data_IF_347089812941
#
_entry.id   IF_347089812941
#
_cell.length_a   1.000
_cell.length_b   1.000
_cell.length_c   1.000
_cell.angle_alpha   90.00
_cell.angle_beta   90.00
_cell.angle_gamma   90.00
#
_symmetry.space_group_name_H-M   'P 1'
#
loop_
_entity.id
_entity.type
_entity.pdbx_description
1 polymer ?
#
# COMPACT_ATOMS: atom_id res chain seq x y z
N UNK A 1 3.85 9.50 -11.00
CA UNK A 1 4.23 7.92 -11.80
C UNK A 1 5.45 8.42 -12.18
N UNK A 2 6.53 7.21 -11.22
CA UNK A 2 7.92 7.20 -12.03
C UNK A 2 8.00 6.68 -13.36
N UNK A 3 9.06 7.58 -14.08
CA UNK A 3 9.49 7.77 -15.29
C UNK A 3 9.79 5.98 -16.34
N UNK A 4 10.28 5.26 -15.65
CA UNK A 4 10.10 3.60 -16.16
C UNK A 4 9.02 2.97 -16.48
N UNK A 5 7.64 3.24 -15.45
CA UNK A 5 5.98 2.97 -15.64
C UNK A 5 5.91 3.71 -16.61
N UNK A 6 5.86 5.21 -16.75
CA UNK A 6 5.41 6.34 -17.95
C UNK A 6 6.25 5.53 -19.19
N UNK A 7 7.30 5.08 -19.09
CA UNK A 7 7.86 4.59 -20.51
C UNK A 7 7.34 3.21 -21.14
N UNK A 8 6.98 2.57 -19.79
CA UNK A 8 5.69 1.09 -20.10
C UNK A 8 4.94 1.61 -20.77
N UNK A 9 3.99 2.50 -20.34
CA UNK A 9 2.76 2.99 -20.51
C UNK A 9 2.76 3.65 -21.94
N UNK A 10 3.85 4.20 -22.52
CA UNK A 10 4.15 5.11 -23.54
C UNK A 10 4.35 4.11 -24.75
N UNK A 11 5.28 2.76 -24.55
CA UNK A 11 5.76 2.26 -25.38
C UNK A 11 5.08 2.42 -26.93
N UNK A 12 3.61 1.73 -26.68
CA UNK A 12 3.15 1.42 -27.75
C UNK A 12 2.43 3.00 -28.54
N UNK A 13 2.17 3.86 -27.49
CA UNK A 13 1.85 5.05 -28.73
C UNK A 13 3.23 5.48 -29.33
N UNK A 14 4.26 5.60 -28.95
CA UNK A 14 5.53 5.75 -29.48
C UNK A 14 5.64 5.43 -30.46
N UNK A 15 5.67 3.82 -30.65
CA UNK A 15 5.97 2.96 -31.80
C UNK A 15 4.82 3.34 -33.04
N UNK A 16 3.68 3.52 -32.36
CA UNK A 16 2.29 3.67 -33.21
C UNK A 16 2.45 5.23 -34.38
N UNK A 17 3.10 5.98 -33.14
CA UNK A 17 3.66 7.51 -33.99
C UNK A 17 4.95 7.54 -34.36
N UNK A 18 5.69 6.01 -34.62
CA UNK A 18 6.75 5.98 -35.01
C UNK A 18 8.28 6.85 -34.51
N UNK A 19 7.88 7.23 -33.07
CA UNK A 19 8.64 8.21 -32.29
C UNK A 19 10.03 6.96 -31.92
N UNK A 20 10.82 7.31 -32.39
CA UNK A 20 11.92 6.59 -31.37
C UNK A 20 12.79 7.30 -30.65
N UNK A 21 11.78 7.35 -28.80
CA UNK A 21 12.70 7.23 -28.18
C UNK A 21 12.96 6.39 -27.36
N UNK A 22 14.34 6.48 -26.60
CA UNK A 22 14.48 5.44 -26.11
C UNK A 22 14.15 5.34 -24.44
N UNK A 23 14.41 5.18 -23.49
CA UNK A 23 14.40 5.17 -21.99
C UNK A 23 15.44 6.27 -21.37
N UNK A 24 16.54 6.26 -21.96
CA UNK A 24 17.01 7.06 -20.78
C UNK A 24 17.01 8.51 -21.63
N UNK A 25 16.85 8.51 -23.18
CA UNK A 25 16.04 9.86 -23.50
C UNK A 25 14.92 10.51 -23.12
N UNK A 26 14.10 9.66 -22.65
CA UNK A 26 12.79 10.04 -21.99
C UNK A 26 12.53 10.71 -21.01
N UNK A 27 13.76 10.09 -19.85
CA UNK A 27 14.44 10.50 -18.59
C UNK A 27 14.88 11.69 -18.66
N UNK A 28 16.06 12.14 -19.83
CA UNK A 28 16.64 13.57 -20.26
C UNK A 28 15.35 14.44 -20.33
N UNK A 29 14.70 14.08 -21.25
CA UNK A 29 13.51 14.92 -21.36
C UNK A 29 12.75 15.30 -19.92
N UNK A 30 12.17 14.18 -19.25
CA UNK A 30 11.49 14.56 -18.33
C UNK A 30 12.03 15.71 -17.10
N UNK A 31 13.52 15.20 -16.81
CA UNK A 31 14.49 16.02 -16.19
C UNK A 31 14.62 17.48 -17.27
N UNK A 32 15.26 17.50 -18.21
CA UNK A 32 14.89 19.04 -18.68
C UNK A 32 14.08 19.93 -18.66
N UNK A 33 12.51 19.27 -18.39
CA UNK A 33 11.24 19.78 -17.93
C UNK A 33 10.62 20.07 -16.56
N UNK A 34 11.74 19.40 -16.04
CA UNK A 34 11.32 19.31 -13.98
C UNK A 34 9.87 18.33 -13.90
N UNK A 35 10.02 17.23 -14.63
CA UNK A 35 8.64 16.59 -14.50
C UNK A 35 9.29 14.96 -13.68
N UNK A 36 9.77 14.96 -13.64
CA UNK A 36 10.93 13.86 -12.34
C UNK A 36 10.62 14.10 -10.76
N UNK A 37 10.06 12.81 -10.59
CA UNK A 37 9.45 12.75 -9.29
C UNK A 37 10.45 13.11 -7.89
N UNK A 38 10.30 14.13 -7.53
CA UNK A 38 11.37 14.17 -6.19
C UNK A 38 11.08 13.34 -5.33
N UNK A 39 12.14 12.55 -4.74
CA UNK A 39 12.01 11.95 -3.37
C UNK A 39 12.48 12.97 -2.32
N UNK A 40 11.01 12.90 -1.50
CA UNK A 40 11.29 13.80 0.17
C UNK A 40 11.27 13.10 0.64
N UNK A 41 12.41 12.88 1.49
CA UNK A 41 12.45 11.96 2.81
C UNK A 41 12.02 12.80 3.90
N UNK A 42 11.27 12.44 4.79
CA UNK A 42 10.17 13.13 5.87
C UNK A 42 10.39 11.68 6.95
N UNK A 43 11.24 11.62 8.33
CA UNK A 43 10.87 10.31 9.15
C UNK A 43 9.65 11.13 10.42
N UNK A 44 8.74 10.07 10.51
CA UNK A 44 7.79 10.30 11.40
C UNK A 44 7.77 9.36 12.05
N UNK A 45 7.91 9.62 13.63
CA UNK A 45 7.23 7.86 14.32
C UNK A 45 5.82 7.90 14.32
N UNK A 46 5.34 6.25 13.74
CA UNK A 46 4.11 6.56 13.45
C UNK A 46 3.36 5.60 14.47
N UNK A 47 3.55 4.96 15.72
CA UNK A 47 3.19 3.80 16.79
C UNK A 47 3.51 4.14 17.86
N UNK A 48 2.75 4.14 18.64
CA UNK A 48 2.31 3.78 20.22
C UNK A 48 1.82 2.08 20.88
N UNK A 49 2.65 1.78 20.79
CA UNK A 49 2.78 0.30 20.78
C UNK A 49 2.72 -0.01 22.46
N UNK A 50 2.81 0.79 23.34
CA UNK A 50 2.37 0.57 24.28
C UNK A 50 1.26 0.74 25.46
N UNK A 51 0.51 -0.22 24.69
CA UNK A 51 -1.27 -0.37 25.41
C UNK A 51 -1.00 -1.68 25.82
N UNK A 52 -2.82 -1.86 26.58
CA UNK A 52 -3.12 -2.95 27.16
C UNK A 52 -4.10 -3.63 26.31
N UNK A 53 -4.01 -3.67 25.18
CA UNK A 53 -4.73 -4.41 24.26
C UNK A 53 -4.15 -5.75 23.98
N UNK A 54 -5.05 -6.74 23.70
CA UNK A 54 -4.69 -7.97 23.32
C UNK A 54 -3.72 -7.40 21.85
N UNK A 55 -2.41 -8.43 21.83
CA UNK A 55 -1.40 -8.38 20.59
C UNK A 55 -1.90 -10.01 20.04
N UNK A 56 -1.32 -9.69 18.47
CA UNK A 56 -1.74 -11.25 17.98
C UNK A 56 -0.06 -11.65 17.80
N UNK A 57 0.05 -13.03 17.46
CA UNK A 57 1.46 -13.37 16.30
C UNK A 57 1.40 -13.35 15.12
N UNK A 58 2.74 -12.88 14.63
CA UNK A 58 2.95 -12.69 13.04
C UNK A 58 2.58 -14.56 12.18
N UNK A 59 1.54 -14.48 11.47
CA UNK A 59 0.84 -15.33 10.83
C UNK A 59 1.45 -15.33 8.67
N UNK A 60 2.26 -14.13 8.72
CA UNK A 60 2.74 -14.31 7.43
C UNK A 60 4.20 -13.97 7.35
N UNK A 61 4.87 -14.21 8.32
CA UNK A 61 6.43 -14.42 8.29
C UNK A 61 6.91 -15.21 7.04
N UNK A 62 6.47 -16.32 6.68
CA UNK A 62 6.50 -17.54 6.07
C UNK A 62 5.79 -17.35 4.44
N UNK A 63 4.55 -16.41 4.78
CA UNK A 63 3.94 -17.03 3.64
C UNK A 63 3.79 -16.00 2.51
N UNK A 64 4.15 -16.85 1.32
CA UNK A 64 4.00 -15.70 0.10
C UNK A 64 2.39 -16.25 0.03
N UNK A 65 1.83 -14.56 -0.43
CA UNK A 65 0.10 -14.78 -1.09
C UNK A 65 0.78 -15.03 -2.47
N UNK A 66 -0.45 -16.13 -2.90
CA UNK A 66 -0.85 -16.50 -4.39
C UNK A 66 -2.04 -16.30 -4.74
N UNK A 67 -2.98 -15.52 -4.48
CA UNK A 67 -3.77 -15.38 -4.62
C UNK A 67 -4.75 -14.09 -4.15
N UNK A 68 -5.53 -12.70 -4.59
CA UNK A 68 -6.68 -11.88 -3.93
C UNK A 68 -6.61 -12.44 -2.45
N UNK A 69 -6.89 -11.51 -1.98
CA UNK A 69 -7.76 -11.65 -0.50
C UNK A 69 -7.31 -13.14 0.30
N UNK A 70 -6.08 -12.99 0.17
CA UNK A 70 -5.13 -14.05 1.00
C UNK A 70 -4.46 -13.33 2.17
N UNK A 71 -4.22 -12.11 2.04
CA UNK A 71 -3.56 -11.16 2.78
C UNK A 71 -4.07 -10.08 2.84
N UNK A 72 -4.32 -9.16 3.78
CA UNK A 72 -4.34 -7.59 3.62
C UNK A 72 -3.50 -7.07 4.64
N UNK A 73 -2.60 -6.63 4.32
CA UNK A 73 -1.79 -5.30 5.00
C UNK A 73 -2.51 -4.06 5.42
N UNK A 74 -2.41 -3.24 6.78
CA UNK A 74 -3.13 -2.00 7.11
C UNK A 74 -1.84 -1.26 7.50
N UNK A 75 -1.82 -0.25 7.39
CA UNK A 75 -1.27 0.74 8.07
C UNK A 75 -1.80 2.59 7.97
N UNK A 76 -1.19 2.94 9.09
CA UNK A 76 -1.19 4.25 8.57
C UNK A 76 -0.62 5.14 8.67
N UNK A 77 -0.88 6.31 7.95
CA UNK A 77 0.69 7.10 7.68
C UNK A 77 -0.04 8.49 7.72
N UNK A 78 0.86 9.33 8.11
CA UNK A 78 1.00 11.08 8.05
C UNK A 78 1.02 11.82 6.76
N UNK A 79 0.14 12.62 6.42
CA UNK A 79 -0.13 13.76 5.40
C UNK A 79 -0.06 14.65 6.16
N UNK A 80 1.18 15.72 6.11
CA UNK A 80 1.55 17.32 6.31
C UNK A 80 0.62 18.00 5.35
N UNK A 81 -0.50 18.57 5.64
CA UNK A 81 -0.81 19.73 4.43
C UNK A 81 -0.78 20.83 5.04
N UNK A 82 -1.69 22.22 4.35
CA UNK A 82 -2.04 23.70 4.77
C UNK A 82 -3.03 22.69 5.66
N UNK A 83 -3.86 22.48 5.49
CA UNK A 83 -4.96 22.03 6.62
C UNK A 83 -4.58 21.54 8.00
N UNK A 84 -3.23 21.13 7.89
CA UNK A 84 -2.37 20.57 8.98
C UNK A 84 -2.21 19.27 9.11
N UNK A 85 -2.04 18.37 9.91
CA UNK A 85 -1.60 17.24 10.43
C UNK A 85 -2.90 16.30 9.62
N UNK A 86 -2.97 15.46 8.41
CA UNK A 86 -3.59 14.64 8.72
C UNK A 86 -3.19 13.33 8.52
N UNK A 87 -4.42 12.27 8.76
CA UNK A 87 -4.05 10.91 9.04
C UNK A 87 -4.43 10.03 8.14
N UNK A 88 -4.10 8.99 7.00
CA UNK A 88 -4.53 8.24 6.07
C UNK A 88 -4.18 6.86 6.49
N UNK A 89 -5.72 6.09 6.62
CA UNK A 89 -5.50 4.80 7.25
C UNK A 89 -5.70 3.81 5.59
N UNK A 90 -4.94 2.96 5.47
CA UNK A 90 -4.97 1.87 4.17
C UNK A 90 -5.19 0.62 4.44
N UNK A 91 -5.86 -0.54 3.80
CA UNK A 91 -5.88 -1.70 3.30
C UNK A 91 -5.52 -1.90 2.48
N UNK A 92 -4.33 -2.68 2.16
CA UNK A 92 -3.61 -3.10 0.78
C UNK A 92 -3.83 -4.59 0.97
N UNK A 93 -3.71 -5.17 -0.55
CA UNK A 93 -3.94 -6.42 -0.76
C UNK A 93 -2.25 -6.96 -0.95
N UNK A 94 -1.84 -7.76 0.14
CA UNK A 94 -0.84 -8.22 -0.10
C UNK A 94 0.17 -8.93 -1.13
N UNK A 95 -1.42 -9.27 -1.99
CA UNK A 95 -0.44 -9.93 -3.65
C UNK A 95 -0.68 -9.19 -4.63
N UNK A 96 -1.45 -8.19 -5.04
CA UNK A 96 -1.92 -7.33 -5.85
C UNK A 96 -1.44 -6.12 -5.66
N UNK A 97 -1.22 -5.99 -4.35
CA UNK A 97 -1.00 -4.51 -4.21
C UNK A 97 -2.13 -3.27 -4.27
N UNK A 98 -3.31 -4.02 -4.63
CA UNK A 98 -4.78 -3.28 -4.53
C UNK A 98 -4.96 -2.59 -3.02
N UNK A 99 -5.42 -1.39 -3.00
CA UNK A 99 -5.91 -0.56 -1.77
C UNK A 99 -7.39 -0.84 -2.30
N UNK A 100 -7.41 -1.86 -0.56
CA UNK A 100 -8.68 -2.59 -0.70
C UNK A 100 -9.77 -1.25 -0.14
N UNK A 101 -9.24 -0.65 1.30
CA UNK A 101 -9.69 0.48 1.99
C UNK A 101 -9.29 1.59 2.22
N UNK A 102 -9.49 2.36 2.13
CA UNK A 102 -9.02 4.02 2.75
C UNK A 102 -10.09 4.99 3.43
N UNK A 103 -9.12 5.83 4.20
CA UNK A 103 -9.79 7.14 4.60
C UNK A 103 -9.06 7.89 5.25
N UNK A 104 -8.91 9.08 5.26
CA UNK A 104 -8.60 10.62 5.35
C UNK A 104 -9.06 11.01 7.04
N UNK A 105 -8.02 11.47 7.67
CA UNK A 105 -8.91 12.13 9.14
C UNK A 105 -7.40 13.10 9.92
N UNK A 106 -8.44 14.02 10.33
CA UNK A 106 -7.75 14.82 11.61
C UNK A 106 -7.46 14.34 12.64
N UNK A 107 -7.85 13.16 13.32
CA UNK A 107 -7.45 12.61 14.20
C UNK A 107 -6.92 10.84 13.94
N UNK A 108 -6.39 10.64 14.95
CA UNK A 108 -6.39 9.10 15.02
C UNK A 108 -6.75 8.20 15.19
N UNK A 109 -8.11 8.43 15.91
CA UNK A 109 -9.50 7.79 16.63
C UNK A 109 -9.09 6.35 15.28
N UNK A 110 -9.52 5.28 16.04
CA UNK A 110 -9.79 4.20 15.56
C UNK A 110 -11.07 3.95 14.80
N UNK A 111 -12.02 4.74 15.01
CA UNK A 111 -13.26 5.03 14.16
C UNK A 111 -12.63 5.23 11.98
N UNK A 112 -11.54 5.92 12.08
CA UNK A 112 -11.13 6.24 11.02
C UNK A 112 -10.19 4.93 10.16
N UNK A 113 -9.51 3.96 10.96
CA UNK A 113 -9.30 3.11 10.46
C UNK A 113 -10.32 1.86 10.00
N UNK A 114 -11.59 2.21 11.10
CA UNK A 114 -12.46 0.79 10.70
C UNK A 114 -13.18 1.60 9.58
N UNK A 115 -13.25 2.44 9.51
CA UNK A 115 -14.23 3.02 7.79
C UNK A 115 -13.55 2.37 6.82
N UNK A 116 -12.01 2.71 7.13
CA UNK A 116 -10.80 1.49 5.69
C UNK A 116 -11.26 0.60 5.60
N UNK A 117 -11.33 0.11 6.96
CA UNK A 117 -11.69 -1.90 7.02
C UNK A 117 -13.03 -2.22 6.74
N UNK A 118 -14.07 -1.32 6.58
CA UNK A 118 -15.57 -1.39 6.22
C UNK A 118 -15.72 -1.65 4.79
N UNK A 119 -15.07 -0.37 4.14
CA UNK A 119 -15.20 -0.38 2.59
C UNK A 119 -14.43 -1.32 1.84
N UNK A 120 -13.37 -1.66 2.61
CA UNK A 120 -12.49 -3.09 1.79
C UNK A 120 -13.75 -4.49 2.67
N UNK A 121 -14.21 -4.66 3.11
CA UNK A 121 -15.32 -5.99 3.27
C UNK A 121 -16.15 -5.28 2.60
N UNK A 122 -16.81 -4.42 2.19
CA UNK A 122 -18.30 -4.14 1.39
C UNK A 122 -17.64 -4.88 -0.18
N UNK A 123 -16.26 -4.90 -0.59
CA UNK A 123 -15.67 -5.78 -1.56
C UNK A 123 -15.85 -7.21 -1.51
N UNK A 124 -15.80 -7.72 -0.79
CA UNK A 124 -15.38 -9.76 -0.65
C UNK A 124 -16.72 -10.01 0.38
N UNK A 125 -16.51 -11.30 -0.58
CA UNK A 125 -17.99 -11.66 0.28
C UNK A 125 -17.47 -12.53 1.42
N UNK A 126 -18.31 -13.15 2.82
CA UNK A 126 -17.86 -13.86 4.19
C UNK A 126 -17.00 -15.12 3.55
N UNK A 127 -17.47 -15.59 2.70
CA UNK A 127 -16.62 -16.73 2.38
C UNK A 127 -14.83 -16.79 2.07
N UNK A 128 -15.22 -15.35 1.26
CA UNK A 128 -13.77 -14.95 0.89
C UNK A 128 -13.22 -14.19 2.32
N UNK A 129 -13.58 -13.59 3.00
CA UNK A 129 -13.42 -13.31 4.50
C UNK A 129 -12.60 -14.30 5.67
N UNK A 130 -13.38 -15.63 5.45
CA UNK A 130 -13.13 -16.57 6.16
C UNK A 130 -11.73 -17.14 5.94
N UNK A 131 -10.69 -16.72 4.42
CA UNK A 131 -9.76 -17.14 4.08
C UNK A 131 -8.60 -16.31 3.90
N UNK A 132 -9.19 -15.02 4.45
CA UNK A 132 -8.33 -13.66 4.71
C UNK A 132 -7.30 -13.54 6.34
N UNK A 133 -6.16 -13.07 5.79
CA UNK A 133 -5.65 -12.44 7.40
C UNK A 133 -5.41 -11.36 7.09
N UNK A 134 -5.98 -10.95 8.00
CA UNK A 134 -5.79 -9.12 8.22
C UNK A 134 -4.46 -8.93 9.25
N UNK A 135 -3.52 -8.26 8.87
CA UNK A 135 -2.42 -7.94 9.09
C UNK A 135 -1.92 -6.56 9.84
N UNK A 136 -1.39 -6.11 10.81
CA UNK A 136 -1.42 -4.78 10.85
C UNK A 136 -0.10 -4.68 12.10
N UNK A 137 0.55 -3.33 12.54
CA UNK A 137 1.41 -3.28 12.96
C UNK A 137 0.48 -3.26 14.58
N UNK A 138 0.79 -3.46 15.59
CA UNK A 138 0.59 -3.14 17.28
C UNK A 138 -0.33 -1.88 17.49
N UNK A 139 -0.21 -1.00 16.65
CA UNK A 139 -0.72 0.15 17.05
C UNK A 139 -2.18 0.35 17.68
N UNK A 140 -2.51 1.22 18.53
CA UNK A 140 -3.75 1.26 19.86
C UNK A 140 -5.32 0.72 18.91
N UNK A 141 -5.40 1.53 17.74
CA UNK A 141 -6.28 1.54 16.62
C UNK A 141 -6.79 0.12 16.21
N UNK A 142 -5.82 -0.54 15.64
CA UNK A 142 -5.72 -2.19 15.22
C UNK A 142 -6.14 -3.25 16.07
N UNK A 143 -5.52 -2.45 17.51
CA UNK A 143 -6.00 -3.38 18.77
C UNK A 143 -6.87 -3.30 19.48
N UNK A 144 -7.45 -2.39 19.30
CA UNK A 144 -8.81 -1.87 19.44
C UNK A 144 -10.04 -2.79 19.78
N UNK A 145 -11.19 -2.75 20.34
CA UNK A 145 -12.57 -3.81 20.57
C UNK A 145 -13.36 -3.54 19.34
N UNK A 146 -13.41 -2.43 19.25
CA UNK A 146 -14.57 -1.72 18.00
C UNK A 146 -13.85 -2.00 16.60
N UNK A 147 -12.58 -1.81 16.43
CA UNK A 147 -11.86 -2.59 15.17
C UNK A 147 -12.07 -4.10 15.05
N UNK A 148 -11.11 -4.67 15.80
CA UNK A 148 -11.73 -5.99 16.13
C UNK A 148 -12.68 -7.04 15.54
N UNK A 149 -14.41 -6.76 16.23
CA UNK A 149 -15.19 -6.49 16.57
C UNK A 149 -15.70 -6.47 14.61
N UNK A 150 -15.13 -5.86 14.17
CA UNK A 150 -15.70 -5.45 12.67
C UNK A 150 -14.88 -6.85 11.67
N UNK A 151 -13.98 -7.35 11.97
CA UNK A 151 -13.44 -8.35 11.36
C UNK A 151 -14.28 -9.90 11.76
N UNK A 152 -14.81 -9.98 12.95
CA UNK A 152 -15.30 -11.29 13.48
C UNK A 152 -16.53 -11.72 12.47
N UNK A 153 -17.09 -11.21 12.01
CA UNK A 153 -18.49 -11.28 10.98
C UNK A 153 -17.97 -11.80 9.97
N UNK A 154 -16.96 -11.57 9.90
CA UNK A 154 -16.17 -12.30 8.27
C UNK A 154 -15.16 -13.62 8.31
N UNK A 155 -14.88 -13.73 10.12
CA UNK A 155 -13.97 -15.17 10.55
C UNK A 155 -12.47 -14.37 10.04
N UNK A 156 -11.90 -13.25 9.69
CA UNK A 156 -10.70 -12.58 9.40
C UNK A 156 -9.93 -13.17 10.64
N UNK A 157 -8.68 -13.77 10.06
CA UNK A 157 -7.68 -14.02 11.25
C UNK A 157 -6.67 -12.74 11.29
N UNK A 158 -6.36 -12.73 12.40
CA UNK A 158 -5.86 -11.41 12.73
C UNK A 158 -4.65 -11.64 12.89
N UNK A 159 -3.02 -11.33 12.53
CA UNK A 159 -1.89 -11.10 12.36
C UNK A 159 -1.37 -9.73 12.71
N UNK A 160 -0.26 -9.52 13.81
CA UNK A 160 0.54 -8.36 13.98
C UNK A 160 2.03 -8.55 14.05
N UNK A 161 2.47 -7.63 13.59
CA UNK A 161 4.29 -7.21 13.21
C UNK A 161 4.32 -7.33 15.43
N UNK A 162 5.34 -8.40 14.93
CA UNK A 162 5.76 -8.75 16.59
C UNK A 162 7.06 -8.28 16.97
N UNK A 163 7.91 -7.92 16.23
CA UNK A 163 9.15 -7.04 16.25
C UNK A 163 9.37 -5.38 15.99
N UNK A 164 9.77 -4.48 15.67
CA UNK A 164 10.04 -3.50 15.36
C UNK A 164 10.81 -3.59 13.72
N UNK A 165 10.63 -4.78 13.20
CA UNK A 165 11.32 -5.26 12.16
C UNK A 165 10.46 -4.13 11.39
N UNK A 166 11.24 -3.26 10.69
CA UNK A 166 10.27 -2.60 9.27
C UNK A 166 10.21 -4.06 8.19
N UNK A 167 10.76 -5.27 8.15
CA UNK A 167 10.28 -5.66 6.97
C UNK A 167 8.92 -6.42 7.06
N UNK A 168 8.70 -6.26 8.34
CA UNK A 168 6.86 -7.09 8.90
C UNK A 168 5.78 -6.41 8.09
N UNK A 169 5.95 -5.28 7.69
CA UNK A 169 5.23 -4.06 6.74
C UNK A 169 5.31 -4.07 5.94
N UNK A 170 6.75 -4.34 5.63
CA UNK A 170 7.40 -3.58 3.89
C UNK A 170 6.52 -3.26 3.12
N UNK A 171 5.26 -3.80 3.17
CA UNK A 171 4.33 -4.28 1.83
C UNK A 171 3.46 -2.67 2.08
N UNK A 172 2.73 -2.34 3.01
CA UNK A 172 2.34 -1.10 3.59
C UNK A 172 3.00 0.08 3.40
N UNK A 173 4.12 -0.28 4.13
CA UNK A 173 5.31 0.75 3.82
C UNK A 173 5.79 1.46 2.54
N UNK A 174 6.20 0.48 1.86
CA UNK A 174 6.19 0.88 0.18
C UNK A 174 4.54 1.29 -0.96
N UNK A 175 3.22 1.14 0.11
CA UNK A 175 2.40 1.46 -1.05
C UNK A 175 1.94 3.22 -0.29
N UNK A 176 2.51 3.47 1.21
CA UNK A 176 2.48 5.14 1.60
C UNK A 176 3.03 5.85 1.55
N UNK A 177 4.42 5.01 1.44
CA UNK A 177 5.55 5.87 0.43
C UNK A 177 5.31 6.24 -1.03
N UNK A 178 4.89 5.26 -1.64
CA UNK A 178 4.27 5.28 -3.45
C UNK A 178 3.03 6.66 -3.89
N UNK A 179 1.99 6.33 -2.72
CA UNK A 179 0.85 7.45 -2.79
C UNK A 179 1.74 8.47 -2.23
N UNK A 180 2.22 9.26 -1.65
CA UNK A 180 2.55 10.35 -1.29
C UNK A 180 3.74 10.83 -1.79
N UNK A 181 4.50 9.86 -2.48
CA UNK A 181 5.58 10.48 -3.12
C UNK A 181 5.28 11.01 -4.81
N UNK A 182 4.21 10.10 -5.49
CA UNK A 182 3.54 10.00 -6.18
C UNK A 182 2.93 10.53 -6.96
N UNK A 183 1.43 10.94 -5.65
CA UNK A 183 0.31 11.25 -5.89
C UNK A 183 0.02 12.70 -5.24
N UNK A 184 0.09 12.49 -3.89
CA UNK A 184 -0.57 13.58 -3.20
C UNK A 184 0.85 14.51 -2.60
N UNK A 185 1.87 14.49 -3.18
CA UNK A 185 2.97 15.53 -2.84
C UNK A 185 2.87 16.90 -3.89
N UNK A 186 2.08 16.86 -4.89
CA UNK A 186 1.98 18.03 -5.26
C UNK A 186 1.62 18.84 -5.65
N UNK A 187 0.07 18.88 -4.39
CA UNK A 187 -0.96 19.42 -4.65
C UNK A 187 -1.08 20.05 -3.42
N UNK A 188 -1.15 21.12 -3.03
CA UNK A 188 -1.17 22.33 -1.60
C UNK A 188 -2.94 21.78 -1.20
N UNK A 189 -3.37 21.05 0.11
CA UNK A 189 -4.78 20.60 0.57
C UNK A 189 -5.26 21.45 2.28
N UNK A 190 -5.76 22.40 2.03
CA UNK A 190 -6.28 23.15 2.31
C UNK A 190 -7.63 23.44 3.61
N UNK A 191 -8.15 21.93 2.77
CA UNK A 191 -9.43 21.38 4.03
C UNK A 191 -9.31 19.71 3.96
N UNK A 192 -9.74 19.09 5.34
CA UNK A 192 -10.09 17.75 4.96
C UNK A 192 -10.80 17.13 3.53
N UNK A 193 -12.08 18.19 3.30
CA UNK A 193 -12.58 17.87 2.32
C UNK A 193 -11.59 17.53 0.51
N UNK A 194 -11.04 18.97 0.91
CA UNK A 194 -10.02 18.64 -0.20
C UNK A 194 -9.03 16.92 -0.28
N UNK A 195 -8.71 17.18 0.85
CA UNK A 195 -7.69 16.04 1.26
C UNK A 195 -8.68 14.17 1.11
N UNK A 196 -9.85 14.18 1.11
CA UNK A 196 -10.28 13.62 0.77
C UNK A 196 -10.88 13.34 -1.19
N UNK A 197 -10.85 14.26 -1.16
CA UNK A 197 -11.32 14.12 -3.01
C UNK A 197 -9.58 13.73 -3.34
N UNK A 198 -9.05 14.06 -2.93
CA UNK A 198 -7.15 13.86 -3.37
C UNK A 198 -6.93 12.96 -3.43
N UNK A 199 -7.27 12.10 -1.80
CA UNK A 199 -7.13 11.17 -1.20
C UNK A 199 -8.11 9.48 -2.80
N UNK A 200 -9.10 10.44 -2.95
CA UNK A 200 -9.88 9.46 -3.72
C UNK A 200 -8.90 9.10 -5.38
N UNK A 201 -9.21 10.37 -5.37
CA UNK A 201 -8.16 10.39 -6.76
C UNK A 201 -7.02 9.68 -7.13
N UNK A 202 -5.91 10.00 -6.02
CA UNK A 202 -4.89 8.96 -5.83
C UNK A 202 -5.00 7.57 -5.81
N UNK A 203 -5.90 6.89 -5.11
CA UNK A 203 -6.33 5.51 -4.91
C UNK A 203 -6.97 5.18 -6.09
N UNK A 204 -7.55 6.01 -7.27
CA UNK A 204 -7.86 5.46 -8.60
C UNK A 204 -7.17 5.47 -9.46
N UNK A 205 -5.66 6.37 -9.59
CA UNK A 205 -5.16 6.25 -10.23
C UNK A 205 -4.16 4.98 -9.63
N UNK A 206 -3.98 4.72 -8.66
CA UNK A 206 -3.01 3.94 -8.12
C UNK A 206 -3.15 2.84 -8.20
N UNK A 207 -4.62 2.40 -8.41
CA UNK A 207 -5.36 0.66 -8.39
C UNK A 207 -5.44 0.47 -9.64
N UNK A 208 -5.69 1.51 -10.71
CA UNK A 208 -6.24 1.62 -11.89
C UNK A 208 -4.87 1.95 -13.12
N UNK A 209 -4.66 2.91 -13.01
CA UNK A 209 -3.78 3.49 -13.93
C UNK A 209 -2.18 2.79 -13.83
N UNK A 210 -1.74 2.22 -12.60
CA UNK A 210 -0.24 2.06 -12.42
C UNK A 210 0.36 0.77 -12.52
N UNK A 211 1.25 0.75 -13.70
CA UNK A 211 2.16 -0.49 -13.70
C UNK A 211 2.76 -0.95 -12.41
N UNK A 212 2.64 -1.77 -11.82
CA UNK A 212 3.80 -2.74 -10.74
C UNK A 212 4.64 -3.36 -10.99
N UNK A 213 6.02 -3.26 -10.28
CA UNK A 213 6.96 -3.96 -10.60
C UNK A 213 7.29 -5.63 -10.01
N UNK A 214 6.48 -5.68 -8.85
CA UNK A 214 5.59 -6.83 -8.28
C UNK A 214 4.50 -7.52 -8.62
N UNK A 215 3.96 -6.79 -9.89
CA UNK A 215 2.46 -7.26 -10.23
C UNK A 215 3.32 -7.63 -12.16
N UNK A 216 4.16 -7.62 -12.29
CA UNK A 216 4.12 -8.11 -13.80
C UNK A 216 4.01 -6.67 -15.00
N UNK A 217 4.38 -5.62 -14.37
CA UNK A 217 3.92 -4.64 -14.44
C UNK A 217 2.20 -4.56 -15.05
N UNK A 218 1.41 -5.25 -14.11
CA UNK A 218 0.10 -4.97 -14.72
C UNK A 218 -0.29 -3.90 -13.48
N UNK A 219 -1.25 -3.61 -13.71
CA UNK A 219 -2.07 -2.51 -12.72
C UNK A 219 -2.68 -3.61 -11.45
N UNK A 220 -2.48 -2.75 -9.93
CA UNK A 220 -3.12 -3.63 -8.78
C UNK A 220 -4.66 -4.14 -9.44
N UNK A 221 -5.49 -3.64 -9.83
CA UNK A 221 -6.55 -3.89 -10.15
C UNK A 221 -6.70 -5.03 -11.14
N UNK A 222 -5.59 -4.95 -12.39
CA UNK A 222 -5.70 -6.10 -12.82
C UNK A 222 -5.16 -7.75 -12.21
N UNK A 223 -4.25 -7.32 -11.40
CA UNK A 223 -3.34 -7.98 -10.78
C UNK A 223 -4.40 -8.82 -9.75
N UNK A 224 -5.54 -7.95 -9.25
CA UNK A 224 -6.26 -8.44 -8.32
C UNK A 224 -7.44 -9.42 -9.32
N UNK A 225 -7.57 -9.46 -10.39
CA UNK A 225 -7.82 -10.34 -11.29
C UNK A 225 -7.45 -11.82 -11.31
N UNK A 226 -6.19 -12.17 -11.30
CA UNK A 226 -5.69 -13.33 -11.15
C UNK A 226 -5.19 -13.85 -10.21
N UNK A 227 -4.83 -15.46 -10.67
CA UNK A 227 -4.33 -16.04 -9.03
C UNK A 227 -3.19 -16.85 -10.00
N UNK A 228 -2.41 -17.60 -8.85
CA UNK A 228 -1.23 -18.32 -9.17
C UNK A 228 -0.31 -17.39 -8.85
N UNK A 229 1.17 -17.30 -8.90
CA UNK A 229 2.73 -16.89 -8.67
C UNK A 229 2.37 -15.98 -9.25
N UNK A 230 2.75 -14.30 -8.82
CA UNK A 230 2.95 -13.06 -9.71
C UNK A 230 4.56 -13.02 -9.58
N UNK A 231 4.68 -12.49 -11.27
CA UNK A 231 5.88 -12.52 -11.87
C UNK A 231 6.59 -11.21 -11.42
N UNK A 232 7.71 -10.97 -10.57
CA UNK A 232 8.71 -9.31 -10.16
C UNK A 232 9.99 -9.52 -11.26
N UNK A 233 9.40 -7.92 -11.68
CA UNK A 233 9.97 -7.47 -12.29
C UNK A 233 11.51 -6.37 -11.68
N UNK A 234 11.45 -6.99 -10.18
CA UNK A 234 12.53 -6.21 -9.53
C UNK A 234 13.25 -7.02 -8.89
N UNK A 235 14.74 -6.52 -8.56
CA UNK A 235 15.54 -7.11 -8.02
C UNK A 235 16.31 -7.28 -6.67
N UNK A 236 16.11 -8.37 -5.82
CA UNK A 236 16.12 -8.45 -4.64
C UNK A 236 17.81 -8.07 -4.29
N UNK A 237 18.09 -7.63 -4.08
CA UNK A 237 19.55 -6.99 -3.59
C UNK A 237 20.26 -7.89 -2.63
N UNK A 238 19.13 -7.80 -1.52
CA UNK A 238 19.82 -8.97 -0.35
C UNK A 238 19.60 -10.31 -0.27
N UNK A 239 20.59 -11.41 -0.48
CA UNK A 239 20.97 -12.38 -0.08
C UNK A 239 20.06 -13.29 0.99
N UNK A 240 19.50 -14.21 1.06
CA UNK A 240 18.62 -14.68 1.94
C UNK A 240 19.93 -15.19 3.37
N UNK A 241 19.83 -14.88 4.11
CA UNK A 241 20.95 -15.71 5.43
C UNK A 241 20.79 -16.92 5.17
N UNK A 242 22.21 -17.36 4.76
CA UNK A 242 22.46 -19.21 4.58
C UNK A 242 21.68 -19.47 6.31
N UNK A 243 21.10 -20.27 6.38
CA UNK A 243 20.73 -20.92 7.77
C UNK A 243 22.08 -21.88 8.33
N UNK A 244 22.42 -21.64 9.68
CA UNK A 244 23.14 -21.89 10.23
C UNK A 244 23.04 -23.62 10.23
N UNK A 245 23.71 -24.46 9.77
CA UNK A 245 23.94 -25.74 9.90
C UNK A 245 23.60 -25.80 11.64
N UNK A 246 22.89 -27.10 12.12
CA UNK A 246 23.11 -26.87 13.59
C UNK A 246 23.94 -28.22 13.32
N UNK A 247 25.34 -28.28 14.17
CA UNK A 247 25.39 -29.64 14.36
C UNK A 247 25.64 -29.94 15.23
#
# INVERSE_FOLDING_TARGET
MGGRKLYYLLEQDLRQQGIKLGRDALFSLLAAHNLLIRKRRRKALTTFSRHRFRKYPNLIRDLTPLRPNQVWVADITYWFTQAGCLYISLLTDAYSRRIMGFAVADTLATVHARRALEMALRQISKRAGSQLIHHSDRGIQYCSQEYLDTLAPFHIQVSMTENSDPLENAIAERVNGILKQEYLSQQPVYSLREAEQHLEQAVFLYNYKRPHLSCDMQSPNQAHASWGPLERRWKNYYKPSTPVSAE
#
